data_IF_294766496211
#
_entry.id   IF_294766496211
#
_cell.length_a   1.000
_cell.length_b   1.000
_cell.length_c   1.000
_cell.angle_alpha   90.00
_cell.angle_beta   90.00
_cell.angle_gamma   90.00
#
_symmetry.space_group_name_H-M   'P 1'
#
loop_
_entity.id
_entity.type
_entity.pdbx_description
1 polymer ?
#
# COMPACT_ATOMS: atom_id res chain seq x y z
N UNK A 1 -2.22 20.29 34.30
CA UNK A 1 -1.06 18.71 34.00
C UNK A 1 -1.03 18.73 32.10
N UNK A 2 -0.03 18.90 31.64
CA UNK A 2 0.41 19.01 30.37
C UNK A 2 -0.15 18.41 29.17
N UNK A 3 -0.66 18.42 28.39
CA UNK A 3 -1.29 17.65 27.45
C UNK A 3 -0.08 17.14 26.74
N UNK A 4 0.92 17.46 26.66
CA UNK A 4 2.39 16.65 25.74
C UNK A 4 2.17 15.26 27.04
N UNK A 5 2.23 15.37 28.41
CA UNK A 5 2.44 13.82 29.46
C UNK A 5 1.52 13.16 28.98
N UNK A 6 0.03 13.45 29.01
CA UNK A 6 -0.58 12.44 28.64
C UNK A 6 -0.78 11.60 27.12
N UNK A 7 0.05 12.60 26.28
CA UNK A 7 0.14 12.31 25.22
C UNK A 7 1.39 11.09 24.91
N UNK A 8 2.13 11.44 25.33
CA UNK A 8 3.93 10.45 25.62
C UNK A 8 2.92 8.88 26.19
N UNK A 9 2.07 9.72 27.58
CA UNK A 9 1.63 8.29 28.36
C UNK A 9 0.75 6.77 27.19
N UNK A 10 -0.16 7.70 26.76
CA UNK A 10 -1.13 7.07 25.36
C UNK A 10 -0.26 6.20 24.40
N UNK A 11 0.56 7.02 23.78
CA UNK A 11 1.65 6.61 22.94
C UNK A 11 2.56 5.52 23.94
N UNK A 12 2.98 5.46 25.04
CA UNK A 12 3.93 4.38 25.65
C UNK A 12 2.89 3.17 26.07
N UNK A 13 1.48 2.81 26.27
CA UNK A 13 1.01 2.51 25.99
C UNK A 13 0.08 1.27 24.93
N UNK A 14 0.51 2.56 23.70
CA UNK A 14 -0.16 1.66 22.57
C UNK A 14 1.19 0.63 21.84
N UNK A 15 2.68 1.45 22.25
CA UNK A 15 3.78 0.67 21.58
C UNK A 15 4.26 0.36 22.78
N UNK A 16 4.07 -0.08 23.90
CA UNK A 16 4.89 -0.97 24.85
C UNK A 16 5.81 -0.41 25.41
N UNK A 17 6.49 0.83 24.92
CA UNK A 17 7.71 1.01 25.51
C UNK A 17 7.77 2.33 26.55
N UNK A 18 8.53 2.73 27.42
CA UNK A 18 8.27 3.84 27.64
C UNK A 18 9.08 5.03 26.91
N UNK A 19 7.79 5.80 26.91
CA UNK A 19 8.25 7.43 25.99
C UNK A 19 8.15 8.27 27.02
N UNK A 20 9.42 8.83 26.88
CA UNK A 20 9.39 10.65 27.66
C UNK A 20 9.32 12.27 27.01
N UNK A 21 8.67 12.62 27.75
CA UNK A 21 8.89 13.85 26.64
C UNK A 21 10.16 14.65 26.40
N UNK A 22 9.91 15.78 26.07
CA UNK A 22 10.88 16.19 25.59
C UNK A 22 11.85 16.97 26.63
N UNK A 23 11.35 17.75 27.61
CA UNK A 23 11.47 18.62 28.35
C UNK A 23 11.77 17.31 29.95
N UNK A 24 11.44 16.25 29.88
CA UNK A 24 11.71 15.15 30.92
C UNK A 24 13.32 15.10 29.73
N UNK A 25 13.42 14.98 28.89
CA UNK A 25 14.75 14.25 28.20
C UNK A 25 15.98 15.14 28.75
N UNK A 26 15.29 16.42 28.65
CA UNK A 26 16.43 17.83 28.40
C UNK A 26 16.45 17.66 30.40
N UNK A 27 15.98 17.05 30.84
CA UNK A 27 16.02 17.22 32.76
C UNK A 27 16.45 16.72 32.86
N UNK A 28 16.92 15.20 32.05
CA UNK A 28 17.47 13.92 32.41
C UNK A 28 18.76 14.57 32.16
N UNK A 29 19.14 15.36 31.57
CA UNK A 29 20.80 16.28 30.65
C UNK A 29 21.00 15.53 29.43
N UNK A 30 20.29 14.83 28.62
CA UNK A 30 20.13 14.24 27.23
C UNK A 30 19.96 15.94 26.29
N UNK A 31 21.44 15.66 26.04
CA UNK A 31 21.48 16.94 24.82
C UNK A 31 21.15 16.28 23.49
N UNK A 32 20.04 16.41 23.07
CA UNK A 32 19.09 16.06 21.88
C UNK A 32 19.31 16.73 20.55
N UNK A 33 20.55 16.75 19.90
CA UNK A 33 20.14 17.83 18.74
C UNK A 33 19.06 17.89 17.66
N UNK A 34 18.81 19.17 17.16
CA UNK A 34 18.16 19.22 16.81
C UNK A 34 17.56 18.15 15.52
N UNK A 35 18.72 18.18 14.84
CA UNK A 35 18.97 16.77 13.66
C UNK A 35 18.09 14.91 14.16
N UNK A 36 18.14 15.04 15.53
CA UNK A 36 17.51 13.76 15.74
C UNK A 36 15.68 13.79 16.22
N UNK A 37 15.30 15.47 16.26
CA UNK A 37 14.12 15.54 15.98
C UNK A 37 13.72 15.56 14.60
N UNK A 38 12.96 14.49 14.70
CA UNK A 38 12.15 13.70 13.58
C UNK A 38 11.39 14.70 13.15
N UNK A 39 11.04 15.06 12.28
CA UNK A 39 9.99 16.26 12.08
C UNK A 39 9.04 15.41 11.41
N UNK A 40 7.85 15.69 11.12
CA UNK A 40 6.29 15.02 10.81
C UNK A 40 6.52 14.97 9.39
N UNK A 41 6.95 16.10 8.64
CA UNK A 41 7.26 15.36 7.22
C UNK A 41 8.30 14.88 6.72
N UNK A 42 9.88 14.18 7.63
CA UNK A 42 10.44 13.49 7.25
C UNK A 42 10.21 12.54 7.86
N UNK A 43 9.07 12.15 9.05
CA UNK A 43 8.61 10.55 9.42
C UNK A 43 7.77 10.71 8.11
N UNK A 44 6.62 11.52 7.46
CA UNK A 44 6.02 10.78 6.45
C UNK A 44 6.71 10.28 4.72
N UNK A 45 8.23 11.10 4.87
CA UNK A 45 9.58 10.68 4.00
C UNK A 45 9.57 9.45 4.31
N UNK A 46 10.29 9.34 5.22
CA UNK A 46 11.26 8.27 5.47
C UNK A 46 9.95 6.92 6.03
N UNK A 47 9.00 6.90 6.14
CA UNK A 47 7.51 6.44 6.03
C UNK A 47 6.97 5.60 5.12
N UNK A 48 7.62 6.51 4.08
CA UNK A 48 7.29 6.13 2.69
C UNK A 48 8.18 5.21 2.59
N UNK A 49 9.59 5.71 2.66
CA UNK A 49 11.09 4.95 2.37
C UNK A 49 10.99 4.00 3.04
N UNK A 50 9.99 3.53 4.30
CA UNK A 50 10.21 2.27 5.11
C UNK A 50 9.17 1.10 4.74
N UNK A 51 8.21 1.50 3.70
CA UNK A 51 7.25 1.15 2.71
C UNK A 51 7.68 0.72 1.61
N UNK A 52 8.93 1.12 1.24
CA UNK A 52 10.05 -0.13 0.39
C UNK A 52 10.26 -1.16 1.39
N UNK A 53 9.69 -2.10 1.57
CA UNK A 53 9.92 -3.23 1.54
C UNK A 53 11.26 -3.22 1.45
N UNK A 54 12.16 -3.47 2.76
CA UNK A 54 13.57 -3.99 2.95
C UNK A 54 14.08 -4.99 3.06
N UNK A 55 13.22 -6.33 3.53
CA UNK A 55 13.10 -7.42 4.37
C UNK A 55 12.19 -8.66 3.70
N UNK A 56 11.94 -8.31 2.52
CA UNK A 56 11.39 -9.41 1.75
C UNK A 56 12.06 -9.37 0.58
N UNK A 57 13.25 -10.56 0.46
CA UNK A 57 13.71 -10.76 -1.14
C UNK A 57 13.05 -10.59 -1.86
N UNK A 58 12.82 -9.28 -2.70
CA UNK A 58 12.00 -9.05 -3.79
C UNK A 58 12.85 -9.94 -4.94
N UNK A 59 11.56 -10.58 -5.53
CA UNK A 59 11.56 -10.98 -7.06
C UNK A 59 12.42 -10.11 -8.28
N UNK A 60 13.23 -10.06 -8.57
CA UNK A 60 14.01 -9.36 -9.25
C UNK A 60 13.46 -8.58 -10.32
N UNK A 61 13.19 -7.00 -10.12
CA UNK A 61 12.96 -6.18 -11.14
C UNK A 61 11.91 -5.53 -10.76
N UNK A 62 11.24 -4.96 -9.54
CA UNK A 62 10.32 -3.96 -9.95
C UNK A 62 10.89 -2.60 -9.77
N UNK A 63 11.32 -2.04 -10.75
CA UNK A 63 12.02 -0.91 -11.16
C UNK A 63 10.31 0.15 -10.90
N UNK A 64 10.11 0.54 -9.51
CA UNK A 64 9.51 2.21 -9.71
C UNK A 64 9.74 2.98 -10.40
N UNK A 65 9.50 3.06 -11.92
CA UNK A 65 9.77 3.96 -12.43
C UNK A 65 9.28 5.56 -12.68
N UNK A 66 10.16 6.55 -11.35
CA UNK A 66 9.14 7.64 -11.14
C UNK A 66 8.53 8.49 -12.70
N UNK A 67 7.16 8.49 -12.57
CA UNK A 67 6.07 9.24 -13.52
C UNK A 67 5.26 9.28 -13.14
N UNK A 68 4.30 10.33 -13.22
CA UNK A 68 3.13 10.83 -13.43
C UNK A 68 1.87 10.28 -14.50
N UNK A 69 2.21 8.89 -14.43
CA UNK A 69 1.45 7.93 -15.25
C UNK A 69 0.47 7.14 -14.52
N UNK A 70 0.25 7.14 -13.03
CA UNK A 70 -1.05 6.38 -12.50
C UNK A 70 -2.21 7.13 -13.38
N UNK A 71 -2.95 5.28 -14.14
CA UNK A 71 -4.71 5.64 -14.68
C UNK A 71 -5.28 5.41 -13.71
N UNK A 72 -6.44 5.66 -13.61
CA UNK A 72 -7.62 5.20 -13.25
C UNK A 72 -8.31 4.29 -13.86
N UNK A 73 -8.45 3.06 -12.99
CA UNK A 73 -9.01 2.02 -13.41
C UNK A 73 -10.41 1.58 -12.97
N UNK A 74 -11.05 0.97 -13.27
CA UNK A 74 -12.39 0.38 -12.26
C UNK A 74 -12.16 -1.26 -12.03
N UNK A 75 -12.28 -2.08 -11.41
CA UNK A 75 -11.97 -2.96 -10.45
C UNK A 75 -13.64 -3.33 -10.18
N UNK A 76 -14.42 -4.35 -11.14
CA UNK A 76 -15.50 -4.91 -10.59
C UNK A 76 -15.68 -6.34 -10.20
N UNK A 77 -15.66 -6.64 -8.51
CA UNK A 77 -15.39 -7.84 -8.24
C UNK A 77 -16.76 -8.79 -8.78
N UNK A 78 -16.21 -9.70 -8.84
CA UNK A 78 -18.03 -10.44 -9.72
C UNK A 78 -18.43 -11.22 -8.67
N UNK A 79 -18.28 -11.29 -7.69
CA UNK A 79 -19.43 -11.55 -6.15
C UNK A 79 -19.81 -10.53 -5.98
N UNK A 80 -20.20 -9.16 -6.19
CA UNK A 80 -20.61 -7.99 -6.27
C UNK A 80 -22.05 -8.38 -6.60
N UNK A 81 -23.13 -8.43 -6.19
CA UNK A 81 -24.95 -8.24 -5.97
C UNK A 81 -25.29 -7.30 -6.61
N UNK A 82 -24.28 -6.49 -5.94
CA UNK A 82 -24.55 -4.96 -5.55
C UNK A 82 -23.84 -3.82 -7.44
N UNK A 83 -23.46 -4.88 -8.22
CA UNK A 83 -23.00 -4.10 -8.70
C UNK A 83 -21.78 -2.78 -9.34
N UNK A 84 -21.26 -2.61 -7.83
CA UNK A 84 -20.61 -1.32 -7.42
C UNK A 84 -18.85 -1.46 -7.77
N UNK A 85 -18.59 -0.46 -8.87
CA UNK A 85 -17.19 -1.41 -9.33
C UNK A 85 -16.72 -0.08 -8.28
N UNK A 86 -15.07 -0.67 -7.81
CA UNK A 86 -14.20 0.26 -7.10
C UNK A 86 -13.49 1.03 -8.04
N UNK A 87 -12.72 2.23 -7.70
CA UNK A 87 -12.03 2.96 -8.76
C UNK A 87 -10.74 2.57 -8.06
N UNK A 88 -9.16 2.43 -8.74
CA UNK A 88 -8.09 2.50 -8.31
C UNK A 88 -7.09 3.23 -9.38
N UNK A 89 -6.02 3.52 -8.77
CA UNK A 89 -4.94 4.31 -9.55
C UNK A 89 -3.88 3.02 -9.62
N UNK A 90 -3.46 2.52 -11.04
CA UNK A 90 -2.56 1.57 -11.33
C UNK A 90 -1.48 2.31 -12.88
N UNK A 91 -0.27 1.87 -12.34
CA UNK A 91 0.79 2.13 -13.13
C UNK A 91 0.09 1.23 -14.38
N UNK A 92 0.41 1.71 -15.91
CA UNK A 92 0.22 0.68 -16.87
C UNK A 92 1.60 -0.22 -17.23
N UNK A 93 2.54 -0.05 -16.62
CA UNK A 93 3.90 -0.54 -17.10
C UNK A 93 4.06 -1.67 -16.19
N UNK A 94 3.07 -1.94 -15.39
CA UNK A 94 3.43 -2.80 -14.29
C UNK A 94 2.94 -4.59 -15.11
N UNK A 95 3.09 -5.55 -14.67
CA UNK A 95 2.76 -6.96 -14.54
C UNK A 95 1.43 -7.29 -14.52
N UNK A 96 0.86 -8.14 -14.90
CA UNK A 96 -0.44 -8.54 -14.30
C UNK A 96 -0.55 -9.47 -13.00
N UNK A 97 0.84 -10.14 -12.79
CA UNK A 97 1.11 -10.49 -11.65
C UNK A 97 1.28 -9.63 -10.31
N UNK A 98 1.63 -8.50 -10.32
CA UNK A 98 2.14 -7.20 -9.99
C UNK A 98 0.72 -6.58 -9.47
N UNK A 99 0.14 -6.34 -10.66
CA UNK A 99 -1.32 -6.17 -10.44
C UNK A 99 -2.35 -6.44 -9.71
N UNK A 100 -2.32 -8.01 -9.69
CA UNK A 100 -2.81 -9.04 -8.87
C UNK A 100 -2.61 -8.90 -7.32
N UNK A 101 -1.48 -8.78 -7.12
CA UNK A 101 -0.56 -8.72 -5.78
C UNK A 101 -0.95 -7.18 -5.28
N UNK A 102 -2.10 -6.24 -5.84
CA UNK A 102 -2.31 -4.76 -5.39
C UNK A 102 -3.61 -4.93 -5.07
N UNK A 103 -4.64 -5.96 -6.47
CA UNK A 103 -5.95 -6.30 -5.88
C UNK A 103 -5.84 -7.26 -4.47
N UNK A 104 -5.09 -7.91 -4.86
CA UNK A 104 -5.01 -8.96 -3.05
C UNK A 104 -4.77 -8.17 -1.88
N UNK A 105 -3.95 -7.11 -2.08
CA UNK A 105 -3.66 -6.15 -0.85
C UNK A 105 -4.98 -5.70 -0.21
N UNK A 106 -5.76 -5.43 -1.54
CA UNK A 106 -6.61 -4.25 -1.20
C UNK A 106 -8.16 -5.31 -0.65
N UNK A 107 -8.64 -6.08 -1.27
CA UNK A 107 -9.37 -7.31 -1.10
C UNK A 107 -9.27 -8.00 -0.29
N UNK A 108 -7.92 -8.49 0.31
CA UNK A 108 -7.53 -9.49 1.66
C UNK A 108 -8.09 -10.65 0.84
N UNK A 109 -7.78 -11.07 -0.65
CA UNK A 109 -7.65 -12.14 -1.36
C UNK A 109 -6.67 -13.17 -1.60
N UNK A 110 -6.40 -14.20 -1.77
CA UNK A 110 -5.16 -14.80 -2.19
C UNK A 110 -5.24 -15.30 -3.20
N UNK A 111 -3.32 -15.01 -4.52
CA UNK A 111 -3.32 -14.34 -5.42
C UNK A 111 -3.80 -15.39 -6.40
N UNK A 112 -3.64 -17.00 -5.51
CA UNK A 112 -4.07 -18.09 -6.87
C UNK A 112 -5.60 -18.13 -6.92
N UNK A 113 -6.23 -17.49 -6.40
CA UNK A 113 -7.79 -17.93 -6.14
C UNK A 113 -8.40 -16.27 -7.62
N UNK A 114 -7.33 -15.46 -7.80
CA UNK A 114 -7.97 -14.22 -8.34
C UNK A 114 -7.74 -14.18 -9.79
N UNK A 115 -8.83 -14.17 -11.05
CA UNK A 115 -8.68 -14.56 -12.19
C UNK A 115 -8.79 -13.31 -12.70
N UNK A 116 -8.64 -12.25 -13.50
CA UNK A 116 -8.49 -11.01 -14.06
C UNK A 116 -9.18 -11.24 -15.63
N UNK A 117 -10.45 -10.43 -15.95
CA UNK A 117 -11.04 -10.39 -17.18
C UNK A 117 -10.99 -9.31 -17.60
N UNK A 118 -10.31 -9.16 -18.94
CA UNK A 118 -10.59 -8.16 -19.60
C UNK A 118 -11.29 -8.53 -21.10
N UNK A 119 -12.11 -7.62 -21.37
CA UNK A 119 -12.66 -7.43 -22.94
C UNK A 119 -13.31 -9.24 -23.65
N UNK A 120 -13.52 -10.02 -22.50
CA UNK A 120 -14.18 -11.29 -22.63
C UNK A 120 -12.59 -11.99 -22.28
N UNK A 121 -11.15 -11.76 -22.54
CA UNK A 121 -9.80 -12.66 -22.16
C UNK A 121 -9.66 -12.56 -21.03
N UNK A 122 -8.81 -13.65 -20.70
CA UNK A 122 -8.40 -13.73 -19.18
C UNK A 122 -6.93 -13.32 -19.10
N UNK A 123 -6.57 -12.06 -18.26
CA UNK A 123 -5.24 -11.54 -18.40
C UNK A 123 -4.23 -12.76 -17.75
N UNK A 124 -3.21 -13.04 -18.66
CA UNK A 124 -2.34 -13.76 -18.28
C UNK A 124 -1.11 -12.98 -17.57
N UNK A 125 -0.10 -13.72 -16.48
CA UNK A 125 0.62 -12.80 -15.27
C UNK A 125 2.36 -12.59 -15.77
N UNK A 126 2.03 -12.90 -17.06
CA UNK A 126 3.45 -12.71 -17.86
C UNK A 126 3.59 -11.57 -18.57
N UNK A 127 2.39 -11.04 -18.97
CA UNK A 127 2.26 -9.60 -19.81
C UNK A 127 1.82 -8.72 -18.86
N UNK A 128 2.14 -7.19 -19.45
CA UNK A 128 1.81 -5.78 -18.69
C UNK A 128 0.36 -5.64 -19.05
N UNK A 129 -0.07 -4.82 -18.42
CA UNK A 129 -1.58 -4.10 -18.53
C UNK A 129 -1.05 -3.32 -20.13
N UNK A 130 -0.23 -2.79 -20.02
CA UNK A 130 0.21 -2.03 -21.75
C UNK A 130 -0.20 -2.87 -22.89
N UNK A 131 0.73 -4.20 -22.61
CA UNK A 131 -0.43 -5.42 -23.81
C UNK A 131 -1.58 -5.45 -24.08
N UNK A 132 -2.42 -5.52 -23.31
CA UNK A 132 -3.82 -5.29 -23.32
C UNK A 132 -4.48 -4.17 -23.49
N UNK A 133 -3.75 -3.31 -24.12
CA UNK A 133 -4.18 -1.53 -24.24
C UNK A 133 -5.29 -1.34 -23.31
N UNK A 134 -4.98 -1.39 -21.69
CA UNK A 134 -5.74 -0.95 -20.83
C UNK A 134 -5.67 0.67 -20.32
N UNK A 135 -6.44 1.34 -20.71
CA UNK A 135 -6.60 3.14 -20.13
C UNK A 135 -7.29 2.77 -19.18
N UNK A 136 -7.30 4.64 -18.92
CA UNK A 136 -7.79 5.19 -18.10
C UNK A 136 -9.32 5.17 -18.37
N UNK A 137 -10.18 4.32 -17.43
CA UNK A 137 -11.68 4.27 -17.08
C UNK A 137 -12.02 2.88 -17.30
N UNK A 138 -11.01 2.26 -17.91
CA UNK A 138 -11.26 0.71 -18.21
C UNK A 138 -11.79 -0.26 -16.70
N UNK A 139 -12.30 -1.17 -17.57
CA UNK A 139 -13.52 -2.05 -15.94
C UNK A 139 -12.28 -3.41 -16.06
N UNK A 140 -11.90 -3.84 -14.70
CA UNK A 140 -11.40 -5.22 -14.98
C UNK A 140 -12.04 -5.87 -14.43
N UNK A 141 -12.92 -7.25 -14.40
CA UNK A 141 -13.57 -7.82 -13.90
C UNK A 141 -12.46 -8.95 -13.03
N UNK A 142 -13.03 -9.09 -11.88
CA UNK A 142 -12.06 -9.49 -11.20
C UNK A 142 -12.63 -11.09 -10.35
N UNK A 143 -12.71 -12.14 -10.98
CA UNK A 143 -13.28 -13.22 -10.08
C UNK A 143 -12.48 -14.10 -9.45
N UNK A 144 -12.79 -14.25 -8.19
CA UNK A 144 -12.18 -14.93 -6.73
C UNK A 144 -12.95 -16.07 -6.66
N UNK A 145 -12.30 -17.50 -6.50
CA UNK A 145 -12.86 -18.93 -6.05
C UNK A 145 -12.92 -18.69 -4.66
N UNK A 146 -14.10 -18.22 -4.18
CA UNK A 146 -14.74 -18.75 -2.98
C UNK A 146 -14.73 -19.68 -2.27
N UNK A 147 -13.36 -19.90 -1.43
CA UNK A 147 -13.49 -21.57 -1.04
C UNK A 147 -14.62 -21.37 0.50
N UNK A 148 -15.82 -22.22 0.15
CA UNK A 148 -17.32 -22.53 0.42
C UNK A 148 -16.98 -22.75 1.46
N UNK A 149 -16.90 -22.54 2.52
CA UNK A 149 -17.54 -23.60 3.74
C UNK A 149 -18.74 -23.73 4.21
#
# INVERSE_FOLDING_TARGET
MSQLSLVASAISSIIKCPVKTYDECKADGLKIDPAQILDLDTIYKKSLIRIKIKDIDPPKDVTFSDNNKLIQIFVKPFESLAGNSQSMFVDTSITVLEFKNVICAKFGTVIKMIRLIFNGKQLNDDKTLTSYNIQKGCTIQVLSKVVGG
#
